data_IF_998925540265
#
_entry.id   IF_998925540265
#
_cell.length_a   1.000
_cell.length_b   1.000
_cell.length_c   1.000
_cell.angle_alpha   90.00
_cell.angle_beta   90.00
_cell.angle_gamma   90.00
#
_symmetry.space_group_name_H-M   'P 1'
#
loop_
_entity.id
_entity.type
_entity.pdbx_description
1 polymer ?
#
# COMPACT_ATOMS: atom_id res chain seq x y z
N UNK A 1 -17.30 33.76 -23.57
CA UNK A 1 -16.13 32.88 -22.68
C UNK A 1 -16.58 32.12 -21.06
N UNK A 2 -17.23 30.66 -21.12
CA UNK A 2 -17.94 30.23 -20.15
C UNK A 2 -16.44 29.97 -19.14
N UNK A 3 -17.25 30.86 -18.14
CA UNK A 3 -16.01 31.14 -16.78
C UNK A 3 -16.14 29.84 -16.15
N UNK A 4 -15.66 28.59 -16.22
CA UNK A 4 -15.56 27.60 -15.17
C UNK A 4 -15.23 28.02 -13.98
N UNK A 5 -16.57 28.09 -13.23
CA UNK A 5 -16.15 28.06 -12.01
C UNK A 5 -15.65 27.00 -11.43
N UNK A 6 -14.26 26.95 -10.40
CA UNK A 6 -13.78 25.90 -9.77
C UNK A 6 -14.59 25.35 -8.74
N UNK A 7 -14.50 24.25 -8.08
CA UNK A 7 -15.68 24.12 -7.31
C UNK A 7 -14.83 25.16 -5.73
N UNK A 8 -16.05 25.26 -5.40
CA UNK A 8 -15.20 25.71 -3.95
C UNK A 8 -14.25 24.88 -3.43
N UNK A 9 -13.58 24.99 -2.82
CA UNK A 9 -12.37 24.00 -1.72
C UNK A 9 -13.38 24.00 -0.27
N UNK A 10 -13.75 23.08 0.20
CA UNK A 10 -13.79 22.67 1.14
C UNK A 10 -13.06 22.33 2.68
N UNK A 11 -12.73 22.67 3.25
CA UNK A 11 -12.11 22.26 4.20
C UNK A 11 -12.50 20.93 4.70
N UNK A 12 -11.17 19.46 4.43
CA UNK A 12 -11.65 18.38 5.27
C UNK A 12 -12.19 18.84 6.51
N UNK A 13 -12.63 17.83 7.39
CA UNK A 13 -13.31 18.33 9.24
C UNK A 13 -12.73 16.76 9.61
N UNK A 14 -11.32 16.48 9.92
CA UNK A 14 -10.79 15.75 10.62
C UNK A 14 -11.14 15.57 11.99
N UNK A 15 -11.81 16.27 12.48
CA UNK A 15 -12.13 16.56 13.75
C UNK A 15 -13.64 15.84 14.23
N UNK A 16 -14.21 15.83 13.04
CA UNK A 16 -15.79 15.45 12.80
C UNK A 16 -16.24 13.52 12.88
N UNK A 17 -14.41 13.10 12.74
CA UNK A 17 -14.45 11.93 11.85
C UNK A 17 -14.61 10.99 13.52
N UNK A 18 -14.86 9.64 13.61
CA UNK A 18 -14.97 9.12 14.67
C UNK A 18 -14.04 8.50 14.82
N UNK A 19 -12.61 8.05 13.97
CA UNK A 19 -10.97 7.82 14.71
C UNK A 19 -10.75 9.07 15.54
N UNK A 20 -10.71 9.95 14.50
CA UNK A 20 -10.17 11.08 15.02
C UNK A 20 -10.54 11.37 16.79
N UNK A 21 -12.18 11.36 16.89
CA UNK A 21 -12.44 11.59 17.92
C UNK A 21 -11.82 10.34 19.45
N UNK A 22 -11.47 9.32 19.01
CA UNK A 22 -11.24 7.81 19.75
C UNK A 22 -10.44 8.61 20.03
N UNK A 23 -9.21 8.83 19.37
CA UNK A 23 -7.90 8.85 19.33
C UNK A 23 -7.12 10.01 20.20
N UNK A 24 -8.61 11.33 20.29
CA UNK A 24 -7.80 12.17 20.89
C UNK A 24 -8.46 11.97 21.83
N UNK A 25 -9.67 11.42 22.39
CA UNK A 25 -10.42 11.17 23.82
C UNK A 25 -9.41 9.60 24.68
N UNK A 26 -8.24 8.92 24.10
CA UNK A 26 -8.19 8.38 24.57
C UNK A 26 -6.47 7.93 24.60
N UNK A 27 -5.87 8.70 23.66
CA UNK A 27 -4.59 8.52 23.51
C UNK A 27 -3.45 8.84 24.96
N UNK A 28 -4.00 9.94 25.56
CA UNK A 28 -3.01 10.11 26.95
C UNK A 28 -3.40 9.40 28.03
N UNK A 29 -4.71 8.95 28.36
CA UNK A 29 -4.86 7.87 29.37
C UNK A 29 -3.83 6.74 28.02
N UNK A 30 -4.49 5.95 27.37
CA UNK A 30 -3.69 4.94 26.68
C UNK A 30 -1.98 4.92 26.99
N UNK A 31 -1.61 6.20 26.80
CA UNK A 31 0.29 6.36 26.80
C UNK A 31 0.46 6.42 28.59
N UNK A 32 -0.15 6.70 29.60
CA UNK A 32 -0.50 6.85 30.80
C UNK A 32 -0.56 5.19 31.45
N UNK A 33 -1.68 4.47 30.98
CA UNK A 33 -1.32 2.81 31.48
C UNK A 33 -0.48 2.41 30.81
N UNK A 34 0.41 2.71 29.75
CA UNK A 34 1.42 1.70 29.31
C UNK A 34 2.70 2.10 30.12
N UNK A 35 3.01 3.64 30.38
CA UNK A 35 3.86 3.70 31.57
C UNK A 35 3.69 3.03 32.57
N UNK A 36 2.49 2.97 33.28
CA UNK A 36 2.43 2.54 34.94
C UNK A 36 2.52 0.66 34.51
N UNK A 37 2.83 0.52 33.52
CA UNK A 37 3.06 -1.35 32.76
C UNK A 37 4.33 -1.01 32.78
N UNK A 38 5.15 0.07 32.86
CA UNK A 38 6.77 0.09 32.55
C UNK A 38 6.88 -0.50 31.04
N UNK A 39 6.18 -0.22 30.51
CA UNK A 39 6.01 -0.11 28.81
C UNK A 39 5.69 1.32 28.31
N UNK A 40 6.80 1.36 27.17
CA UNK A 40 6.20 2.50 25.89
C UNK A 40 5.74 2.13 24.54
N UNK A 41 5.66 3.16 24.12
CA UNK A 41 5.18 2.99 22.70
C UNK A 41 6.63 3.24 22.01
N UNK A 42 7.54 2.78 20.55
CA UNK A 42 7.94 3.29 20.34
C UNK A 42 7.32 5.13 19.44
N UNK A 43 8.80 5.85 20.01
CA UNK A 43 8.57 7.24 19.72
C UNK A 43 7.85 7.90 18.35
N UNK A 44 8.44 6.88 16.97
CA UNK A 44 7.77 7.37 15.83
C UNK A 44 6.67 6.96 15.98
N UNK A 45 5.79 6.01 16.37
CA UNK A 45 4.55 5.83 16.63
C UNK A 45 3.96 6.67 16.90
N UNK A 46 4.68 7.32 18.68
CA UNK A 46 3.85 8.35 19.53
C UNK A 46 3.39 9.48 18.50
N UNK A 47 4.52 9.69 17.72
CA UNK A 47 4.66 11.00 17.08
C UNK A 47 4.02 10.89 15.85
N UNK A 48 3.30 9.66 15.12
CA UNK A 48 2.47 9.48 14.30
C UNK A 48 0.93 9.97 14.48
N UNK A 49 0.65 9.50 15.94
CA UNK A 49 -0.68 9.50 16.75
C UNK A 49 -1.03 11.11 17.02
N UNK A 50 -0.01 11.84 17.11
CA UNK A 50 -0.01 13.37 17.83
C UNK A 50 0.10 14.06 16.50
N UNK A 51 1.01 13.64 14.90
CA UNK A 51 0.51 14.50 14.20
C UNK A 51 -0.76 13.63 13.96
N UNK A 52 -1.29 12.98 13.62
CA UNK A 52 -2.78 12.56 13.09
C UNK A 52 -3.82 14.14 13.55
N UNK A 53 -3.72 13.89 14.76
CA UNK A 53 -4.52 14.62 15.90
C UNK A 53 -4.35 16.27 15.03
N UNK A 54 -3.10 16.58 14.76
CA UNK A 54 -2.74 17.75 14.16
C UNK A 54 -3.10 17.94 12.47
N UNK A 55 -3.47 16.99 12.30
CA UNK A 55 -3.72 16.93 10.78
C UNK A 55 -4.80 17.90 9.95
N UNK A 56 -4.94 18.36 9.17
CA UNK A 56 -5.98 19.47 8.70
C UNK A 56 -6.34 20.43 9.50
N UNK A 57 -6.36 20.35 10.64
CA UNK A 57 -6.66 21.55 11.74
C UNK A 57 -6.03 22.34 11.47
N UNK A 58 -6.92 23.50 11.30
CA UNK A 58 -6.49 25.25 10.94
C UNK A 58 -5.64 25.58 12.21
N UNK A 59 -6.09 25.41 13.42
CA UNK A 59 -5.16 25.44 14.33
C UNK A 59 -4.10 25.12 14.75
N UNK A 60 -3.78 24.39 13.97
CA UNK A 60 -2.20 23.96 13.83
C UNK A 60 -1.28 24.46 13.18
N UNK A 61 -2.10 25.06 12.24
CA UNK A 61 -1.32 26.26 11.09
C UNK A 61 -1.73 25.56 9.76
N UNK A 62 -2.11 26.76 8.52
CA UNK A 62 -1.99 26.55 7.39
C UNK A 62 -1.51 27.72 6.43
N UNK A 63 -1.65 27.72 5.31
CA UNK A 63 -0.95 28.04 4.27
C UNK A 63 -2.67 29.41 3.69
N UNK A 64 -2.39 30.36 3.94
CA UNK A 64 -3.17 31.05 3.50
C UNK A 64 -2.83 31.54 1.89
N UNK A 65 -3.97 31.65 0.73
CA UNK A 65 -3.66 31.37 -0.69
C UNK A 65 -4.38 32.75 -1.27
N UNK A 66 -3.91 33.82 -1.83
CA UNK A 66 -4.84 34.15 -2.55
C UNK A 66 -4.63 34.49 -3.88
N UNK A 67 -5.60 34.74 -4.55
CA UNK A 67 -5.71 34.84 -5.77
C UNK A 67 -4.88 36.36 -6.44
N UNK A 68 -4.43 36.63 -7.14
CA UNK A 68 -4.03 37.70 -7.42
C UNK A 68 -5.12 38.05 -8.78
N UNK A 69 -5.78 37.69 -9.34
CA UNK A 69 -6.80 38.29 -10.09
C UNK A 69 -8.44 38.71 -9.87
N UNK A 70 -8.96 37.66 -8.90
CA UNK A 70 -10.13 38.01 -8.03
C UNK A 70 -10.15 38.15 -6.60
N UNK A 71 -9.00 38.06 -6.39
CA UNK A 71 -8.79 38.95 -4.82
C UNK A 71 -9.30 37.65 -3.71
N UNK A 72 -10.29 36.72 -4.17
CA UNK A 72 -10.65 35.52 -3.18
C UNK A 72 -9.12 34.99 -2.57
N UNK A 73 -9.55 34.75 -0.97
CA UNK A 73 -8.81 34.32 -0.33
C UNK A 73 -9.26 32.55 -0.05
N UNK A 74 -8.24 31.65 0.16
CA UNK A 74 -8.41 30.27 0.76
C UNK A 74 -7.39 29.83 1.99
N UNK A 75 -7.50 29.21 2.76
CA UNK A 75 -7.01 28.67 3.61
C UNK A 75 -6.69 27.38 4.15
N UNK A 76 -5.71 26.41 3.84
CA UNK A 76 -5.19 25.47 3.45
C UNK A 76 -4.40 25.19 4.88
N UNK A 77 -5.42 23.98 5.34
CA UNK A 77 -4.70 23.82 6.80
C UNK A 77 -3.59 22.99 6.86
N UNK A 78 -2.43 22.51 7.24
CA UNK A 78 -1.31 22.09 7.12
C UNK A 78 -1.50 20.51 7.25
N UNK A 79 -0.82 19.59 6.84
CA UNK A 79 -1.00 18.26 6.47
C UNK A 79 0.14 17.43 6.94
N UNK A 80 0.11 16.41 7.68
CA UNK A 80 1.03 15.43 8.31
C UNK A 80 1.88 14.63 7.81
N UNK A 81 1.46 14.57 6.06
CA UNK A 81 2.43 13.45 5.31
C UNK A 81 2.96 12.62 5.95
N UNK A 82 2.02 11.68 7.04
CA UNK A 82 2.33 10.26 7.87
C UNK A 82 1.67 9.00 6.98
N UNK A 83 2.48 7.51 7.18
CA UNK A 83 1.59 7.17 6.39
C UNK A 83 1.21 5.84 7.03
N UNK A 84 0.70 6.46 8.58
CA UNK A 84 0.72 5.36 9.27
C UNK A 84 -0.79 5.54 9.99
N UNK A 85 -1.28 6.06 10.84
CA UNK A 85 -2.40 6.51 11.37
C UNK A 85 -3.48 7.56 10.65
N UNK A 86 -2.71 8.23 9.96
CA UNK A 86 -3.69 9.24 9.00
C UNK A 86 -4.36 8.34 8.00
N UNK A 87 -5.72 8.87 7.75
CA UNK A 87 -6.06 7.70 6.33
C UNK A 87 -6.74 9.21 5.69
N UNK A 88 -6.48 10.05 5.78
CA UNK A 88 -6.85 11.14 4.67
C UNK A 88 -4.92 11.47 4.07
N UNK A 89 -3.38 11.65 4.27
CA UNK A 89 -2.52 11.32 3.90
C UNK A 89 -2.18 9.94 3.37
N UNK A 90 -2.27 8.62 4.00
CA UNK A 90 -2.21 7.60 3.62
C UNK A 90 -3.05 7.23 1.92
N UNK A 91 -4.32 7.81 1.93
CA UNK A 91 -5.65 7.26 0.73
C UNK A 91 -4.65 8.86 -0.03
N UNK A 92 -4.62 9.65 0.32
CA UNK A 92 -4.34 10.46 -1.35
C UNK A 92 -2.52 10.17 -1.58
N UNK A 93 -2.08 9.59 -0.45
CA UNK A 93 -0.90 8.89 -1.32
C UNK A 93 -1.19 7.06 -2.11
N UNK A 94 -1.86 6.94 -1.51
CA UNK A 94 -2.37 6.05 -1.66
C UNK A 94 -2.99 6.08 -3.51
N UNK A 95 -3.74 7.09 -3.84
CA UNK A 95 -4.15 7.39 -5.05
C UNK A 95 -3.49 8.26 -5.83
N UNK A 96 -2.24 8.85 -5.46
CA UNK A 96 -1.23 8.81 -6.28
C UNK A 96 -0.13 7.83 -6.95
N UNK A 97 -0.18 6.70 -5.74
CA UNK A 97 0.81 5.65 -6.39
C UNK A 97 0.29 5.02 -7.09
N UNK A 98 -1.22 4.60 -6.40
CA UNK A 98 -1.94 3.88 -8.12
C UNK A 98 -2.23 4.65 -9.35
N UNK A 99 -2.27 6.16 -9.40
CA UNK A 99 -2.35 6.47 -10.33
C UNK A 99 -0.64 6.55 -11.38
N UNK A 100 0.21 7.08 -10.50
CA UNK A 100 1.75 6.73 -11.35
C UNK A 100 1.95 5.67 -11.89
N UNK A 101 1.95 4.31 -10.98
CA UNK A 101 1.87 2.89 -11.57
C UNK A 101 0.93 2.78 -12.65
N UNK A 102 -0.57 3.14 -12.74
CA UNK A 102 -1.30 3.12 -14.09
C UNK A 102 -0.77 4.26 -14.93
N UNK A 103 -0.34 4.73 -14.99
CA UNK A 103 -0.19 6.07 -16.30
C UNK A 103 1.36 6.24 -16.29
N UNK A 104 2.48 5.66 -15.72
CA UNK A 104 3.95 5.54 -16.28
C UNK A 104 4.44 4.33 -16.08
N UNK A 105 4.32 3.66 -15.35
CA UNK A 105 4.69 1.98 -15.21
C UNK A 105 4.28 1.17 -15.68
N UNK A 106 2.82 0.43 -15.80
CA UNK A 106 2.40 -0.34 -15.64
C UNK A 106 2.06 -0.26 -17.46
N UNK A 107 2.88 -1.66 -18.09
CA UNK A 107 2.05 -1.15 -19.54
C UNK A 107 0.83 -1.43 -20.13
N UNK A 108 -0.21 -1.16 -21.24
CA UNK A 108 -1.46 -1.65 -21.07
C UNK A 108 -1.65 -3.34 -21.77
N UNK A 109 -0.94 -4.08 -20.59
CA UNK A 109 -1.34 -5.25 -21.55
C UNK A 109 -1.92 -6.02 -19.69
N UNK A 110 -2.06 -7.53 -19.93
CA UNK A 110 -3.19 -8.07 -19.01
C UNK A 110 -2.23 -8.56 -17.68
N UNK A 111 -3.05 -8.03 -16.88
CA UNK A 111 -2.41 -8.43 -15.37
C UNK A 111 -2.78 -9.46 -14.69
N UNK A 112 -1.27 -9.95 -14.14
CA UNK A 112 -2.08 -11.39 -13.16
C UNK A 112 -2.14 -11.00 -11.59
N UNK A 113 -2.69 -10.96 -10.35
CA UNK A 113 -2.22 -11.33 -9.37
C UNK A 113 -2.22 -12.21 -8.45
N UNK A 114 -1.20 -12.64 -7.44
CA UNK A 114 -0.95 -13.79 -6.94
C UNK A 114 -0.59 -13.12 -5.63
N UNK A 115 -1.31 -13.73 -4.94
CA UNK A 115 -1.74 -13.34 -3.23
C UNK A 115 -0.71 -15.17 -2.55
N UNK A 116 0.22 -14.22 -1.57
CA UNK A 116 1.53 -15.39 -1.03
C UNK A 116 0.96 -15.08 0.50
N UNK A 117 0.46 -16.22 1.17
CA UNK A 117 0.01 -15.98 2.53
C UNK A 117 1.40 -16.49 3.23
N UNK A 118 1.90 -16.05 4.52
CA UNK A 118 2.79 -17.14 4.77
C UNK A 118 2.24 -17.62 6.66
N UNK A 119 2.62 -19.14 6.63
CA UNK A 119 2.17 -19.80 7.62
C UNK A 119 1.99 -19.15 9.07
N UNK A 120 1.36 -19.55 10.05
CA UNK A 120 0.89 -18.74 11.16
C UNK A 120 2.36 -18.28 11.95
N UNK A 121 3.09 -19.31 12.28
CA UNK A 121 4.35 -19.41 12.73
C UNK A 121 5.55 -18.64 12.44
N UNK A 122 5.47 -18.15 11.23
CA UNK A 122 6.09 -17.48 10.41
C UNK A 122 5.98 -15.64 10.28
N UNK A 123 4.90 -15.72 10.30
CA UNK A 123 4.46 -14.14 10.41
C UNK A 123 5.34 -13.34 11.51
N UNK A 124 5.45 -13.95 12.57
CA UNK A 124 5.97 -13.07 13.35
C UNK A 124 7.37 -12.51 12.74
N UNK A 125 8.25 -14.19 12.52
CA UNK A 125 9.55 -13.71 12.19
C UNK A 125 9.60 -13.04 11.11
N UNK A 126 8.51 -12.90 9.97
CA UNK A 126 8.70 -11.91 8.80
C UNK A 126 8.39 -10.49 8.87
N UNK A 127 7.95 -10.36 9.75
CA UNK A 127 6.90 -9.29 10.28
C UNK A 127 8.18 -8.42 11.36
N UNK A 128 8.77 -9.06 11.94
CA UNK A 128 10.22 -8.51 12.72
C UNK A 128 11.54 -8.01 12.91
N UNK A 129 11.73 -9.09 11.16
CA UNK A 129 13.11 -9.30 10.54
C UNK A 129 12.96 -8.59 8.47
N UNK A 130 13.20 -7.79 8.30
CA UNK A 130 12.91 -7.35 7.53
C UNK A 130 14.10 -7.85 6.46
N UNK A 131 15.56 -8.78 6.63
CA UNK A 131 16.29 -9.16 5.86
C UNK A 131 15.28 -10.86 5.07
N UNK A 132 14.69 -11.23 6.36
CA UNK A 132 13.76 -12.12 6.18
C UNK A 132 12.94 -12.04 5.29
N UNK A 133 12.18 -10.71 5.81
CA UNK A 133 10.81 -10.40 4.47
C UNK A 133 11.14 -10.14 3.00
N UNK A 134 12.27 -9.35 2.35
CA UNK A 134 12.94 -9.22 1.55
C UNK A 134 13.73 -10.63 1.00
N UNK A 135 13.73 -11.36 1.39
CA UNK A 135 14.91 -12.78 1.08
C UNK A 135 13.49 -13.35 0.80
N UNK A 136 11.94 -13.83 1.27
CA UNK A 136 11.30 -14.36 1.01
C UNK A 136 10.55 -13.69 -0.24
N UNK A 137 10.74 -12.61 -0.22
CA UNK A 137 10.22 -11.80 -1.26
C UNK A 137 10.67 -11.86 -2.83
N UNK A 138 12.10 -11.89 -2.66
CA UNK A 138 12.79 -12.17 -3.90
C UNK A 138 12.54 -13.61 -3.93
N UNK A 139 12.70 -14.57 -3.93
CA UNK A 139 12.64 -16.12 -3.81
C UNK A 139 11.18 -15.82 -4.69
N UNK A 140 10.31 -15.69 -3.65
CA UNK A 140 8.91 -15.63 -4.54
C UNK A 140 8.76 -14.89 -6.33
N UNK A 141 9.35 -13.43 -5.72
CA UNK A 141 9.32 -13.06 -7.32
C UNK A 141 10.18 -13.96 -8.26
N UNK A 142 11.15 -14.38 -8.08
CA UNK A 142 12.04 -15.27 -9.11
C UNK A 142 11.70 -16.34 -9.51
N UNK A 143 11.04 -17.04 -8.54
CA UNK A 143 10.08 -18.25 -8.66
C UNK A 143 8.94 -17.89 -9.86
N UNK A 144 7.86 -17.18 -9.66
CA UNK A 144 7.29 -16.60 -10.78
C UNK A 144 7.66 -15.91 -11.78
N UNK A 145 8.62 -15.31 -11.99
CA UNK A 145 9.88 -14.81 -13.26
C UNK A 145 10.27 -15.96 -13.71
N UNK A 146 10.80 -16.76 -13.48
CA UNK A 146 11.50 -17.81 -13.89
C UNK A 146 10.35 -19.22 -14.93
N UNK A 147 9.52 -18.60 -14.22
CA UNK A 147 8.07 -19.32 -14.88
C UNK A 147 7.52 -18.82 -15.97
N UNK A 148 8.14 -17.53 -16.08
CA UNK A 148 7.19 -17.15 -17.29
C UNK A 148 8.50 -17.25 -18.34
N UNK A 149 9.62 -16.86 -17.87
CA UNK A 149 10.92 -16.77 -18.68
C UNK A 149 11.33 -17.78 -19.33
N UNK A 150 10.46 -19.19 -18.58
CA UNK A 150 11.56 -20.38 -19.05
C UNK A 150 10.72 -21.06 -20.29
N UNK A 151 9.52 -20.43 -20.32
CA UNK A 151 9.07 -20.71 -21.75
C UNK A 151 9.14 -20.37 -22.99
N UNK A 152 9.99 -19.48 -22.93
CA UNK A 152 10.19 -18.71 -23.94
C UNK A 152 11.81 -18.36 -24.84
N UNK A 153 12.69 -18.88 -24.31
CA UNK A 153 13.92 -18.61 -23.71
C UNK A 153 15.02 -17.26 -23.31
N UNK A 154 15.99 -17.56 -23.73
CA UNK A 154 17.42 -16.87 -22.86
C UNK A 154 16.98 -15.36 -22.75
N UNK A 155 16.40 -14.83 -23.85
CA UNK A 155 16.24 -12.93 -24.23
C UNK A 155 14.60 -12.30 -23.07
N UNK A 156 13.87 -13.39 -22.92
CA UNK A 156 12.41 -12.58 -22.51
C UNK A 156 12.47 -12.46 -20.94
N UNK A 157 12.31 -11.24 -20.95
CA UNK A 157 11.88 -10.37 -19.49
C UNK A 157 10.18 -10.36 -18.92
N UNK A 158 10.25 -10.43 -18.09
CA UNK A 158 8.80 -10.05 -17.44
C UNK A 158 9.13 -8.75 -16.25
N UNK A 159 7.78 -8.89 -15.37
CA UNK A 159 7.79 -7.63 -14.30
C UNK A 159 6.91 -7.88 -13.40
N UNK A 160 6.95 -7.64 -12.24
CA UNK A 160 6.20 -7.25 -11.01
C UNK A 160 6.15 -6.25 -10.21
N UNK A 161 4.93 -5.67 -9.65
CA UNK A 161 5.02 -4.90 -8.62
C UNK A 161 4.61 -5.71 -6.86
N UNK A 162 4.97 -5.52 -6.32
CA UNK A 162 4.38 -6.77 -5.07
C UNK A 162 4.44 -5.10 -3.54
N UNK A 163 3.34 -5.59 -2.92
CA UNK A 163 2.57 -4.56 -2.23
C UNK A 163 2.66 -5.69 -0.95
N UNK A 164 3.41 -5.20 0.12
CA UNK A 164 3.79 -6.18 1.22
C UNK A 164 2.48 -5.69 2.19
N UNK A 165 1.68 -6.42 2.48
CA UNK A 165 0.73 -6.08 3.84
C UNK A 165 1.21 -6.73 4.91
N UNK A 166 0.93 -6.39 6.08
CA UNK A 166 1.55 -7.06 7.42
C UNK A 166 0.04 -7.49 8.01
N UNK A 167 -0.93 -6.75 8.25
CA UNK A 167 -2.29 -6.92 8.93
C UNK A 167 -3.64 -7.67 8.17
N UNK A 168 -4.22 -8.35 8.43
CA UNK A 168 -5.28 -9.17 7.80
C UNK A 168 -6.71 -7.86 8.70
N UNK A 169 -7.90 -8.10 8.17
CA UNK A 169 -9.03 -7.50 8.26
C UNK A 169 -9.21 -7.13 9.76
N UNK A 170 -8.73 -7.97 10.45
CA UNK A 170 -9.35 -7.69 11.58
C UNK A 170 -7.99 -7.31 12.43
N UNK A 171 -6.72 -6.68 11.86
CA UNK A 171 -5.73 -6.30 12.03
C UNK A 171 -4.84 -6.83 13.01
N UNK A 172 -4.93 -8.60 13.02
CA UNK A 172 -4.21 -9.62 13.26
C UNK A 172 -3.32 -9.13 12.17
N UNK A 173 -1.98 -10.03 12.93
CA UNK A 173 -0.45 -10.05 12.51
C UNK A 173 -0.96 -11.31 11.33
N UNK A 174 -0.89 -10.61 9.79
CA UNK A 174 -0.89 -11.58 8.60
C UNK A 174 0.23 -10.95 7.62
N UNK A 175 1.53 -11.16 7.45
CA UNK A 175 2.04 -10.57 6.64
C UNK A 175 2.08 -11.49 5.81
N UNK A 176 1.40 -10.71 4.21
CA UNK A 176 0.94 -11.49 3.03
C UNK A 176 1.35 -10.99 2.21
N UNK A 177 1.80 -11.19 0.82
CA UNK A 177 2.36 -10.56 -0.54
C UNK A 177 1.36 -10.26 -1.57
N UNK A 178 0.97 -9.01 -2.01
CA UNK A 178 0.31 -9.14 -3.31
C UNK A 178 0.85 -9.02 -4.55
N UNK A 179 1.28 -9.72 -5.55
CA UNK A 179 2.22 -9.64 -6.44
C UNK A 179 1.38 -9.10 -7.54
N UNK A 180 1.52 -8.14 -8.24
CA UNK A 180 1.02 -7.83 -9.67
C UNK A 180 1.93 -8.73 -10.85
N UNK A 181 1.76 -9.17 -11.49
CA UNK A 181 2.69 -9.79 -12.40
C UNK A 181 2.18 -9.69 -13.78
N UNK A 182 2.83 -8.84 -14.44
CA UNK A 182 2.40 -8.71 -16.02
C UNK A 182 2.17 -10.46 -16.66
N UNK A 183 1.21 -10.54 -17.44
CA UNK A 183 0.69 -11.92 -18.06
C UNK A 183 1.52 -11.92 -19.47
N UNK A 184 2.77 -11.86 -19.42
CA UNK A 184 3.55 -12.22 -20.57
C UNK A 184 4.88 -11.91 -20.29
N UNK A 185 5.63 -11.75 -21.47
CA UNK A 185 7.37 -11.66 -21.35
C UNK A 185 7.43 -9.99 -22.52
N UNK A 186 8.81 -9.77 -22.05
CA UNK A 186 8.92 -8.62 -22.93
C UNK A 186 10.09 -9.00 -23.95
N UNK A 187 10.70 -8.57 -24.77
CA UNK A 187 11.98 -9.27 -25.99
C UNK A 187 12.82 -8.12 -25.66
N UNK A 188 13.83 -8.52 -24.79
CA UNK A 188 14.71 -7.25 -24.81
C UNK A 188 15.80 -6.88 -26.14
N UNK A 189 15.26 -7.28 -27.47
CA UNK A 189 16.33 -7.73 -28.13
C UNK A 189 15.60 -7.02 -29.41
N UNK A 190 13.92 -6.70 -29.38
CA UNK A 190 13.26 -6.71 -30.48
C UNK A 190 12.69 -5.12 -30.57
N UNK A 191 12.92 -4.11 -29.05
CA UNK A 191 12.08 -3.34 -28.95
C UNK A 191 10.50 -3.50 -28.96
N UNK A 192 9.91 -3.77 -27.87
CA UNK A 192 8.56 -4.14 -27.24
C UNK A 192 7.32 -5.02 -28.66
N UNK A 193 7.56 -6.38 -28.26
CA UNK A 193 6.01 -6.93 -28.57
C UNK A 193 6.45 -8.22 -27.11
N UNK A 194 4.91 -7.62 -26.47
CA UNK A 194 4.59 -8.03 -25.18
C UNK A 194 3.74 -9.64 -26.22
N UNK A 195 4.16 -10.73 -26.24
CA UNK A 195 3.57 -12.04 -26.28
C UNK A 195 2.52 -12.57 -24.68
N UNK A 196 1.46 -12.08 -24.83
CA UNK A 196 0.82 -12.69 -24.57
C UNK A 196 0.60 -14.31 -23.84
N UNK A 197 1.12 -14.70 -23.10
CA UNK A 197 1.13 -16.16 -22.95
C UNK A 197 -0.21 -16.60 -21.98
N UNK A 198 -1.28 -17.11 -22.94
CA UNK A 198 -2.49 -18.26 -22.33
C UNK A 198 -1.66 -19.23 -21.19
N UNK A 199 -2.09 -19.22 -20.30
CA UNK A 199 -1.08 -20.11 -18.85
C UNK A 199 -2.44 -21.31 -18.71
N UNK A 200 -1.79 -22.37 -19.72
CA UNK A 200 -2.74 -23.33 -19.73
C UNK A 200 -2.12 -24.40 -18.59
N UNK A 201 -1.35 -24.07 -17.68
CA UNK A 201 -1.06 -24.71 -16.33
C UNK A 201 -0.98 -23.93 -15.33
N UNK A 202 -2.24 -23.41 -15.00
CA UNK A 202 -2.50 -22.89 -13.47
C UNK A 202 -2.37 -24.30 -12.37
N UNK A 203 -2.55 -25.32 -12.70
CA UNK A 203 -2.34 -26.48 -11.92
C UNK A 203 -1.17 -26.35 -11.20
N UNK A 204 -0.14 -26.19 -12.27
CA UNK A 204 1.28 -26.56 -11.58
C UNK A 204 1.50 -25.95 -10.39
N UNK A 205 1.53 -24.42 -10.99
CA UNK A 205 1.59 -23.63 -9.72
C UNK A 205 1.46 -24.11 -8.72
N UNK A 206 0.10 -24.21 -8.37
CA UNK A 206 -0.48 -23.87 -7.45
C UNK A 206 -0.27 -25.91 -6.77
N UNK A 207 0.28 -26.49 -7.58
CA UNK A 207 0.16 -28.02 -6.55
C UNK A 207 2.00 -27.47 -6.33
N UNK A 208 2.96 -26.87 -6.64
CA UNK A 208 4.02 -26.66 -6.22
C UNK A 208 4.05 -25.52 -4.98
N UNK A 209 3.22 -24.87 -5.24
CA UNK A 209 3.13 -24.01 -3.60
C UNK A 209 2.34 -23.96 -2.86
N UNK A 210 1.14 -25.34 -3.20
CA UNK A 210 0.61 -26.07 -2.02
C UNK A 210 1.43 -27.39 -1.49
N UNK A 211 2.64 -27.91 -2.37
CA UNK A 211 3.94 -28.57 -1.73
C UNK A 211 4.56 -27.59 -0.47
N UNK A 212 4.47 -26.05 -1.08
CA UNK A 212 5.64 -25.49 -0.24
C UNK A 212 5.22 -24.68 1.14
N UNK A 213 3.11 -24.38 0.56
CA UNK A 213 3.03 -23.34 1.12
C UNK A 213 1.47 -24.00 1.36
N UNK A 214 1.08 -24.08 2.43
CA UNK A 214 -0.58 -24.48 3.08
C UNK A 214 -1.83 -23.49 3.04
N UNK A 215 -2.33 -23.86 1.93
CA UNK A 215 -3.14 -22.37 0.97
C UNK A 215 -4.35 -22.65 1.51
N UNK A 216 -4.98 -21.45 2.37
CA UNK A 216 -6.01 -21.08 2.33
C UNK A 216 -7.18 -20.60 1.99
N UNK A 217 -7.77 -21.20 0.87
CA UNK A 217 -8.81 -21.12 0.53
C UNK A 217 -10.20 -20.53 1.11
N UNK A 218 -10.03 -19.06 2.08
CA UNK A 218 -10.98 -19.22 3.01
C UNK A 218 -10.94 -17.82 2.71
N UNK A 219 -11.41 -17.09 1.93
CA UNK A 219 -12.20 -15.63 1.63
C UNK A 219 -12.46 -15.36 0.05
N UNK A 220 -13.64 -16.03 0.06
CA UNK A 220 -14.24 -15.00 -1.20
C UNK A 220 -14.65 -13.84 -0.55
N UNK A 221 -14.70 -12.45 -1.39
CA UNK A 221 -15.27 -11.17 -1.52
C UNK A 221 -16.95 -11.52 -1.72
N UNK A 222 -17.10 -11.18 -0.93
CA UNK A 222 -18.65 -10.90 -1.10
C UNK A 222 -18.75 -9.41 -0.92
#
# INVERSE_FOLDING_TARGET
MSVHKLPSYQRRRPEDSLLYKTVATHLNTFLANLAEEGKSLPKHVEKELRSFLECGVLAYGFVRLKCTGCKSEQFVAFSCKKWGCCPSCGGKRMAQTAAHLVDNILPRVKIRQYVLSVPIPLRYWMASNKKLLTSVHRLVASIIEGFYINQQGSSSRSGSITFVQRFGAALNLNVHFHLLHLEGDYDTTTRVRFKIQQIKKYIEINRWLEDCFTYQDDYMWH
#
